data_IF_577019592128
#
_entry.id   IF_577019592128
#
_cell.length_a   1.000
_cell.length_b   1.000
_cell.length_c   1.000
_cell.angle_alpha   90.00
_cell.angle_beta   90.00
_cell.angle_gamma   90.00
#
_symmetry.space_group_name_H-M   'P 1'
#
loop_
_entity.id
_entity.type
_entity.pdbx_description
1 polymer ?
#
# COMPACT_ATOMS: atom_id res chain seq x y z
N UNK A 1 5.26 21.11 0.08
CA UNK A 1 5.19 20.41 -0.98
C UNK A 1 3.30 20.07 -0.22
N UNK A 2 2.22 19.39 -1.12
CA UNK A 2 0.96 19.03 -0.48
C UNK A 2 1.32 17.57 -1.05
N UNK A 3 0.86 16.78 -0.20
CA UNK A 3 0.57 15.38 -0.21
C UNK A 3 -0.75 15.00 -0.86
N UNK A 4 -0.36 14.49 -1.98
CA UNK A 4 -1.65 13.94 -3.01
C UNK A 4 -1.79 12.60 -2.64
N UNK A 5 -3.13 12.06 -2.56
CA UNK A 5 -3.43 10.67 -2.50
C UNK A 5 -3.19 10.09 -3.98
N UNK A 6 -2.36 9.53 -4.60
CA UNK A 6 -2.72 8.86 -6.14
C UNK A 6 -3.38 7.51 -6.26
N UNK A 7 -3.10 6.73 -4.93
CA UNK A 7 -4.34 5.72 -5.71
C UNK A 7 -4.56 5.09 -3.67
N UNK A 8 -5.85 4.41 -3.95
CA UNK A 8 -6.35 3.54 -2.65
C UNK A 8 -6.86 2.44 -3.34
N UNK A 9 -6.67 1.69 -2.80
CA UNK A 9 -6.71 0.35 -3.39
C UNK A 9 -7.27 -0.63 -2.18
N UNK A 10 -8.10 -1.46 -2.03
CA UNK A 10 -8.88 -2.71 -1.39
C UNK A 10 -8.25 -4.23 -1.54
N UNK A 11 -7.90 -4.88 -1.04
CA UNK A 11 -7.84 -6.04 -1.57
C UNK A 11 -7.90 -7.03 -0.05
N UNK A 12 -9.19 -8.68 -0.78
CA UNK A 12 -9.52 -8.84 0.15
C UNK A 12 -8.24 -10.47 -0.67
N UNK A 13 -7.82 -11.01 0.62
CA UNK A 13 -6.99 -11.81 0.21
C UNK A 13 -7.78 -13.23 1.13
N UNK A 14 -7.48 -14.48 0.37
CA UNK A 14 -7.89 -15.48 0.99
C UNK A 14 -7.70 -16.47 2.43
N UNK A 15 -7.07 -15.49 2.57
CA UNK A 15 -6.45 -15.84 4.36
C UNK A 15 -7.73 -14.75 5.60
N UNK A 16 -8.70 -14.47 4.65
CA UNK A 16 -9.59 -13.83 5.54
C UNK A 16 -9.19 -12.42 5.32
N UNK A 17 -8.03 -12.01 5.47
CA UNK A 17 -7.52 -10.50 5.53
C UNK A 17 -7.63 -9.21 4.47
N UNK A 18 -7.91 -8.15 5.03
CA UNK A 18 -8.21 -7.38 3.97
C UNK A 18 -6.96 -6.34 4.26
N UNK A 19 -6.57 -6.08 3.31
CA UNK A 19 -5.36 -5.18 2.88
C UNK A 19 -5.89 -3.73 2.46
N UNK A 20 -5.70 -2.88 2.83
CA UNK A 20 -5.40 -1.38 2.80
C UNK A 20 -4.05 -0.61 2.09
N UNK A 21 -4.49 -0.57 0.86
CA UNK A 21 -3.11 -0.40 0.13
C UNK A 21 -3.52 1.39 -0.17
N UNK A 22 -2.83 2.03 0.14
CA UNK A 22 -2.79 3.42 -0.22
C UNK A 22 -1.16 4.37 -0.84
N UNK A 23 -1.06 4.67 -1.98
CA UNK A 23 -0.41 5.62 -2.53
C UNK A 23 -0.64 7.24 -2.65
N UNK A 24 0.54 7.84 -1.55
CA UNK A 24 0.34 8.73 -1.64
C UNK A 24 2.00 9.72 -2.17
N UNK A 25 1.69 11.09 -3.12
CA UNK A 25 3.00 11.45 -3.57
C UNK A 25 3.20 12.85 -2.81
N UNK A 26 4.34 12.93 -2.67
CA UNK A 26 5.06 14.19 -1.98
C UNK A 26 6.03 14.92 -2.97
N UNK A 27 5.87 15.37 -4.48
CA UNK A 27 7.00 15.89 -4.97
C UNK A 27 7.49 14.53 -5.68
N UNK A 28 8.68 14.20 -5.94
CA UNK A 28 9.79 13.33 -6.41
C UNK A 28 9.51 11.81 -5.73
N UNK A 29 8.72 11.97 -4.81
CA UNK A 29 8.64 10.59 -3.59
C UNK A 29 6.97 10.40 -3.41
N UNK A 30 7.49 8.96 -3.77
CA UNK A 30 5.72 8.07 -3.46
C UNK A 30 6.13 7.30 -2.54
N UNK A 31 4.67 7.41 -1.09
CA UNK A 31 4.59 6.67 -0.24
C UNK A 31 3.78 5.64 -0.46
N UNK A 32 4.36 4.49 -0.39
CA UNK A 32 2.73 3.06 -0.14
C UNK A 32 2.67 2.92 1.07
N UNK A 33 1.86 2.62 1.36
CA UNK A 33 1.63 2.49 2.84
C UNK A 33 0.34 1.26 3.01
N UNK A 34 0.58 0.07 3.36
CA UNK A 34 -0.17 -1.26 3.15
C UNK A 34 -0.53 -1.53 5.13
N UNK A 35 -1.75 -1.62 5.42
CA UNK A 35 -2.37 -1.57 6.55
C UNK A 35 -3.57 -2.82 6.67
N UNK A 36 -3.51 -4.08 7.54
CA UNK A 36 -4.38 -5.10 7.93
C UNK A 36 -4.52 -5.14 8.78
N UNK A 37 -5.66 -5.86 9.62
CA UNK A 37 -6.07 -6.15 10.29
C UNK A 37 -5.04 -7.36 10.62
N UNK A 38 -4.68 -7.65 12.27
CA UNK A 38 -3.87 -8.90 13.17
C UNK A 38 -4.65 -9.12 14.28
N UNK A 39 -4.59 -10.00 14.68
CA UNK A 39 -5.12 -10.85 16.32
C UNK A 39 -5.33 -8.85 17.25
N UNK A 40 -4.15 -8.55 17.11
CA UNK A 40 -3.49 -7.98 18.53
C UNK A 40 -3.88 -6.38 17.46
N UNK A 41 -4.68 -6.14 16.97
CA UNK A 41 -4.85 -4.86 15.97
C UNK A 41 -4.41 -4.37 14.86
N UNK A 42 -4.22 -3.16 14.15
CA UNK A 42 -4.07 -3.21 12.91
C UNK A 42 -2.88 -2.66 12.86
N UNK A 43 -1.66 -3.49 12.00
CA UNK A 43 -0.39 -3.68 11.20
C UNK A 43 -0.52 -2.45 9.88
N UNK A 44 0.33 -1.57 10.24
CA UNK A 44 0.41 -0.47 9.17
C UNK A 44 2.22 -0.80 8.92
N UNK A 45 2.27 -0.97 7.62
CA UNK A 45 3.28 -0.75 7.00
C UNK A 45 3.85 0.10 5.98
N UNK A 46 4.31 1.11 6.37
CA UNK A 46 4.72 2.48 5.10
C UNK A 46 6.22 2.42 4.35
N UNK A 47 6.88 2.18 3.38
CA UNK A 47 7.57 2.85 2.69
C UNK A 47 7.78 3.42 2.05
N UNK A 48 8.68 4.52 2.01
CA UNK A 48 9.07 5.79 1.02
C UNK A 48 9.66 5.21 -0.33
N UNK A 49 9.74 5.53 -1.43
CA UNK A 49 10.11 4.92 -3.06
C UNK A 49 9.83 6.34 -3.70
N UNK A 50 10.96 6.43 -5.06
CA UNK A 50 11.26 7.37 -6.43
C UNK A 50 9.60 7.40 -6.74
N UNK A 51 9.48 8.15 -7.07
CA UNK A 51 7.75 8.40 -7.98
C UNK A 51 7.85 6.98 -9.08
N UNK A 52 8.89 7.06 -9.63
CA UNK A 52 8.76 6.12 -10.79
C UNK A 52 8.54 4.38 -9.89
N UNK A 53 8.96 4.32 -9.17
CA UNK A 53 8.86 3.27 -8.42
C UNK A 53 7.55 3.15 -7.76
N UNK A 54 6.91 3.67 -7.42
CA UNK A 54 5.95 3.62 -7.07
C UNK A 54 4.64 2.44 -6.99
N UNK A 55 4.50 3.37 -8.84
CA UNK A 55 3.31 2.20 -9.60
C UNK A 55 4.06 0.82 -9.52
N UNK A 56 5.21 0.54 -10.05
CA UNK A 56 5.28 -0.78 -10.28
C UNK A 56 5.21 -1.89 -8.76
N UNK A 57 5.80 -1.08 -7.63
CA UNK A 57 6.10 -1.38 -6.12
C UNK A 57 4.67 -1.93 -5.39
N UNK A 58 3.57 -1.29 -6.15
CA UNK A 58 2.20 -1.00 -5.31
C UNK A 58 1.62 -2.13 -6.50
N UNK A 59 1.82 -2.24 -7.53
CA UNK A 59 1.61 -3.85 -8.46
C UNK A 59 2.00 -5.04 -7.52
N UNK A 60 3.36 -4.79 -7.24
CA UNK A 60 4.02 -5.96 -6.89
C UNK A 60 3.40 -6.49 -5.45
N UNK A 61 2.69 -5.37 -4.55
CA UNK A 61 2.13 -5.40 -3.02
C UNK A 61 1.07 -6.10 -3.02
N UNK A 62 0.18 -5.43 -4.51
CA UNK A 62 -1.45 -6.12 -4.68
C UNK A 62 -0.98 -7.37 -5.02
N UNK A 63 -0.17 -8.33 -5.85
CA UNK A 63 -0.04 -9.52 -6.24
C UNK A 63 0.31 -10.46 -5.19
N UNK A 64 1.51 -9.67 -3.67
CA UNK A 64 1.30 -9.96 -3.05
C UNK A 64 0.85 -10.70 -2.22
N UNK A 65 -0.05 -9.48 -1.93
CA UNK A 65 -1.29 -9.68 -0.98
C UNK A 65 -2.59 -10.35 -1.72
N UNK A 66 -2.53 -10.73 -2.73
CA UNK A 66 -3.49 -11.67 -3.57
C UNK A 66 -3.17 -12.91 -3.41
N UNK A 67 -2.08 -13.28 -3.42
CA UNK A 67 -1.21 -14.58 -3.03
C UNK A 67 -1.00 -15.20 -1.86
N UNK A 68 -1.20 -14.39 -0.51
CA UNK A 68 -1.28 -14.74 0.46
C UNK A 68 -2.83 -15.52 1.11
#
# INVERSE_FOLDING_TARGET
MKSEVIDTKIVCSGNNRVYHIYRTRCGMLDTLTLRYQIKSGTRTITRKVPFFMGFPLQKVVELAADRI
#
